data_IF_496803543293
#
_entry.id   IF_496803543293
#
_cell.length_a   1.000
_cell.length_b   1.000
_cell.length_c   1.000
_cell.angle_alpha   90.00
_cell.angle_beta   90.00
_cell.angle_gamma   90.00
#
_symmetry.space_group_name_H-M   'P 1'
#
loop_
_entity.id
_entity.type
_entity.pdbx_description
1 polymer ?
#
# COMPACT_ATOMS: atom_id res chain seq x y z
N UNK A 1 -3.55 17.44 -7.33
CA UNK A 1 -2.42 18.67 -7.02
C UNK A 1 -2.49 18.63 -5.29
N UNK A 2 -2.30 17.42 -4.96
CA UNK A 2 -2.39 17.60 -3.12
C UNK A 2 -0.99 17.83 -3.00
N UNK A 3 -0.98 18.53 -1.64
CA UNK A 3 0.07 18.80 -0.88
C UNK A 3 0.33 18.05 0.20
N UNK A 4 -0.75 17.21 1.27
CA UNK A 4 -0.88 16.75 2.22
C UNK A 4 -0.14 15.55 2.04
N UNK A 5 0.17 14.78 2.86
CA UNK A 5 0.66 13.74 3.05
C UNK A 5 -0.43 12.35 3.41
N UNK A 6 -1.19 12.96 4.57
CA UNK A 6 -2.31 11.90 5.18
C UNK A 6 -3.31 11.63 4.03
N UNK A 7 -3.89 13.06 3.27
CA UNK A 7 -4.75 13.40 2.47
C UNK A 7 -4.13 12.28 1.00
N UNK A 8 -2.85 12.63 0.56
CA UNK A 8 -2.35 11.91 -0.59
C UNK A 8 -2.24 10.28 -0.18
N UNK A 9 -1.96 9.80 0.99
CA UNK A 9 -2.54 8.32 1.25
C UNK A 9 -4.03 7.83 1.88
N UNK A 10 -4.62 8.88 1.95
CA UNK A 10 -6.07 8.44 1.86
C UNK A 10 -6.58 8.48 0.43
N UNK A 11 -6.64 9.20 -0.48
CA UNK A 11 -6.83 9.41 -2.08
C UNK A 11 -6.04 7.97 -2.46
N UNK A 12 -4.80 7.50 -1.58
CA UNK A 12 -4.71 6.37 -2.37
C UNK A 12 -5.49 4.64 -1.62
N UNK A 13 -5.76 5.08 -0.68
CA UNK A 13 -6.88 4.01 0.06
C UNK A 13 -8.25 3.91 -0.86
N UNK A 14 -8.87 5.30 -1.52
CA UNK A 14 -10.03 5.37 -2.49
C UNK A 14 -10.06 4.69 -3.42
N UNK A 15 -8.27 4.48 -4.21
CA UNK A 15 -7.84 4.13 -5.33
C UNK A 15 -8.22 1.99 -5.55
N UNK A 16 -6.91 2.25 -4.00
CA UNK A 16 -7.36 0.74 -3.84
C UNK A 16 -8.17 -0.18 -3.25
N UNK A 17 -9.54 0.58 -3.05
CA UNK A 17 -10.68 0.19 -2.42
C UNK A 17 -11.80 0.41 -3.62
N UNK A 18 -11.44 0.98 -4.98
CA UNK A 18 -12.08 0.95 -6.06
C UNK A 18 -11.46 -0.47 -6.94
N UNK A 19 -10.00 -0.49 -6.95
CA UNK A 19 -9.51 -1.94 -6.99
C UNK A 19 -10.16 -3.08 -6.90
N UNK A 20 -10.33 -3.21 -5.25
CA UNK A 20 -11.56 -4.03 -4.80
C UNK A 20 -13.05 -4.45 -5.42
N UNK A 21 -13.41 -2.91 -5.89
CA UNK A 21 -14.90 -2.77 -6.18
C UNK A 21 -14.89 -3.39 -7.32
N UNK A 22 -14.06 -2.92 -8.14
CA UNK A 22 -13.90 -3.58 -9.73
C UNK A 22 -13.45 -4.65 -9.85
N UNK A 23 -12.89 -5.50 -8.65
CA UNK A 23 -12.63 -7.04 -8.79
C UNK A 23 -13.93 -7.65 -8.36
N UNK A 24 -14.93 -7.33 -7.32
CA UNK A 24 -16.10 -7.74 -7.03
C UNK A 24 -16.63 -7.59 -8.12
N UNK A 25 -16.84 -6.32 -8.92
CA UNK A 25 -17.82 -6.57 -10.36
C UNK A 25 -17.62 -7.29 -11.07
N UNK A 26 -16.54 -7.13 -11.48
CA UNK A 26 -15.94 -8.41 -12.43
C UNK A 26 -15.99 -10.07 -11.84
N UNK A 27 -16.65 -10.35 -10.61
CA UNK A 27 -16.63 -11.36 -10.10
C UNK A 27 -16.20 -12.53 -10.59
N UNK A 28 -16.87 -14.16 -10.27
CA UNK A 28 -16.15 -15.06 -10.29
C UNK A 28 -15.09 -15.61 -9.23
N UNK A 29 -15.06 -16.74 -8.85
CA UNK A 29 -13.82 -17.33 -7.95
C UNK A 29 -12.35 -16.65 -8.01
N UNK A 30 -11.98 -16.31 -8.70
CA UNK A 30 -10.62 -15.65 -8.65
C UNK A 30 -10.16 -14.38 -8.43
N UNK A 31 -11.52 -13.23 -9.01
CA UNK A 31 -11.49 -11.80 -8.87
C UNK A 31 -11.93 -11.70 -7.00
N UNK A 32 -12.99 -12.47 -6.91
CA UNK A 32 -13.59 -12.18 -5.40
C UNK A 32 -12.54 -12.44 -4.48
N UNK A 33 -11.71 -13.38 -4.60
CA UNK A 33 -10.85 -13.86 -3.88
C UNK A 33 -9.68 -12.85 -4.12
N UNK A 34 -9.22 -12.30 -5.02
CA UNK A 34 -8.43 -10.97 -5.32
C UNK A 34 -8.93 -10.09 -4.41
N UNK A 35 -10.06 -9.88 -4.57
CA UNK A 35 -10.58 -8.55 -4.18
C UNK A 35 -10.69 -8.88 -2.31
N UNK A 36 -10.60 -10.07 -1.21
CA UNK A 36 -11.14 -10.16 -0.08
C UNK A 36 -9.37 -10.23 0.14
N UNK A 37 -8.23 -10.94 -0.40
CA UNK A 37 -7.36 -10.56 -0.14
C UNK A 37 -6.77 -8.59 -0.68
N UNK A 38 -6.98 -8.57 -1.43
CA UNK A 38 -6.78 -7.15 -1.34
C UNK A 38 -7.02 -6.44 -0.51
N UNK A 39 -8.15 -6.23 -0.33
CA UNK A 39 -8.56 -5.45 1.44
C UNK A 39 -7.82 -5.82 2.43
N UNK A 40 -7.50 -7.13 2.79
CA UNK A 40 -6.54 -7.27 4.08
C UNK A 40 -5.28 -7.16 3.90
N UNK A 41 -4.57 -7.33 2.84
CA UNK A 41 -3.15 -6.66 3.03
C UNK A 41 -3.12 -5.31 2.18
N UNK A 42 -3.89 -4.71 1.73
CA UNK A 42 -3.98 -3.19 1.84
C UNK A 42 -4.19 -2.51 3.10
N UNK A 43 -5.46 -2.79 4.11
CA UNK A 43 -5.33 -2.34 5.20
C UNK A 43 -4.30 -2.45 6.10
N UNK A 44 -3.80 -3.53 6.14
CA UNK A 44 -2.36 -3.97 7.33
C UNK A 44 -1.33 -2.97 6.62
N UNK A 45 -1.05 -2.75 5.12
CA UNK A 45 0.38 -1.71 4.64
C UNK A 45 -0.22 -0.59 4.94
N UNK A 46 -1.70 -0.02 5.00
CA UNK A 46 -2.01 1.19 5.27
C UNK A 46 -1.41 1.64 6.41
N UNK A 47 -1.95 0.72 7.47
CA UNK A 47 -1.78 0.52 8.90
C UNK A 47 -0.30 1.29 8.98
N UNK A 48 0.56 0.55 8.32
CA UNK A 48 2.00 0.64 8.44
C UNK A 48 2.42 2.30 8.08
N UNK A 49 2.08 2.24 7.08
CA UNK A 49 2.25 3.81 6.09
C UNK A 49 1.84 5.07 7.44
N UNK A 50 0.46 5.10 7.76
CA UNK A 50 -0.13 5.91 8.63
C UNK A 50 0.88 6.26 9.83
N UNK A 51 1.39 4.93 10.24
CA UNK A 51 2.12 5.51 11.74
C UNK A 51 2.93 5.95 10.90
N UNK A 52 4.01 5.47 10.26
CA UNK A 52 5.62 6.23 9.87
C UNK A 52 5.38 7.55 9.13
N UNK A 53 3.81 7.58 8.54
CA UNK A 53 3.56 8.85 7.96
C UNK A 53 3.32 10.07 9.39
N UNK A 54 2.83 9.55 10.38
CA UNK A 54 2.40 10.13 11.38
C UNK A 54 3.81 10.28 12.31
N UNK A 55 4.71 9.53 12.39
CA UNK A 55 6.10 9.56 12.85
C UNK A 55 6.67 10.99 11.89
N UNK A 56 6.82 10.97 10.60
CA UNK A 56 7.07 12.25 9.63
C UNK A 56 6.86 13.33 10.12
N UNK A 57 5.29 13.34 10.06
CA UNK A 57 5.10 14.70 10.37
C UNK A 57 4.89 15.17 11.99
N UNK A 58 5.62 14.44 13.24
CA UNK A 58 5.66 15.00 13.95
C UNK A 58 7.13 15.50 14.53
N UNK A 59 7.88 15.05 13.51
CA UNK A 59 9.59 15.26 13.51
C UNK A 59 9.48 16.00 12.30
N UNK A 60 8.75 16.69 11.96
CA UNK A 60 8.54 17.70 11.13
C UNK A 60 7.88 18.97 11.35
N UNK A 61 7.22 18.80 12.45
CA UNK A 61 5.81 19.71 12.71
C UNK A 61 4.94 20.35 11.49
N UNK A 62 4.99 19.36 10.66
CA UNK A 62 3.99 19.62 9.14
C UNK A 62 3.59 18.50 8.91
N UNK A 63 2.44 18.29 7.66
CA UNK A 63 2.18 17.30 6.93
C UNK A 63 2.38 17.74 5.22
N UNK A 64 2.54 18.97 5.52
CA UNK A 64 2.68 19.49 3.57
C UNK A 64 4.15 18.49 3.62
N UNK A 65 3.89 17.76 2.40
CA UNK A 65 4.94 16.82 1.74
C UNK A 65 6.59 18.01 1.31
N UNK A 66 6.27 19.08 0.90
CA UNK A 66 7.16 19.67 0.52
C UNK A 66 8.32 20.24 1.63
N UNK A 67 8.07 20.10 2.62
CA UNK A 67 9.27 20.28 3.82
C UNK A 67 9.03 18.83 4.79
N UNK A 68 8.88 18.03 4.28
CA UNK A 68 9.47 16.72 4.97
C UNK A 68 10.45 16.61 3.93
N UNK A 69 11.47 15.93 4.35
CA UNK A 69 12.75 15.32 3.76
C UNK A 69 13.74 14.71 4.24
N UNK A 70 14.85 13.84 4.21
CA UNK A 70 16.00 13.43 4.75
C UNK A 70 15.53 12.72 5.58
N UNK A 71 14.02 11.88 5.77
CA UNK A 71 13.78 10.68 6.65
C UNK A 71 14.79 10.11 6.50
N UNK A 72 15.65 9.41 5.66
CA UNK A 72 16.81 8.22 6.22
C UNK A 72 17.65 8.82 6.88
N UNK A 73 17.90 9.97 6.55
CA UNK A 73 19.23 10.46 6.83
C UNK A 73 19.20 10.79 9.05
N UNK A 74 17.64 11.51 9.07
CA UNK A 74 17.13 12.09 10.39
C UNK A 74 16.93 10.87 10.93
N UNK A 75 15.73 10.03 10.46
CA UNK A 75 15.63 8.68 11.65
C UNK A 75 15.88 7.31 10.38
N UNK A 76 16.67 6.66 10.24
CA UNK A 76 16.15 5.41 9.48
C UNK A 76 15.14 4.58 9.60
N UNK A 77 14.64 4.35 10.51
CA UNK A 77 13.52 3.47 10.59
C UNK A 77 12.25 4.28 10.00
N UNK A 78 12.46 5.91 10.43
CA UNK A 78 10.81 6.26 9.41
C UNK A 78 11.11 5.97 8.20
N UNK A 79 12.09 6.76 8.12
CA UNK A 79 12.61 6.36 6.17
C UNK A 79 12.68 5.28 5.60
N UNK A 80 12.78 4.56 6.15
CA UNK A 80 12.80 2.47 5.35
C UNK A 80 11.37 2.60 5.87
N UNK A 81 11.01 3.03 6.85
CA UNK A 81 9.30 2.36 7.05
C UNK A 81 8.63 2.94 5.93
N UNK A 82 8.60 4.42 5.37
CA UNK A 82 7.61 5.02 4.72
C UNK A 82 7.89 4.35 3.40
N UNK A 83 9.74 4.21 2.93
CA UNK A 83 9.79 3.46 1.98
C UNK A 83 9.48 2.19 1.46
N UNK A 84 10.00 0.91 2.54
CA UNK A 84 8.73 0.09 2.35
C UNK A 84 7.52 -0.65 2.78
N UNK A 85 6.83 0.41 3.12
CA UNK A 85 5.43 1.02 3.12
C UNK A 85 4.49 1.31 1.77
N UNK A 86 5.58 2.05 0.97
CA UNK A 86 4.87 2.71 -0.28
C UNK A 86 5.62 1.59 -1.12
N UNK A 87 6.59 0.80 -1.18
CA UNK A 87 6.80 -0.32 -2.10
C UNK A 87 5.71 -1.42 -1.89
N UNK A 88 5.28 -1.41 -0.90
CA UNK A 88 4.25 -2.90 -0.63
C UNK A 88 2.66 -2.25 -1.19
N UNK A 89 2.62 -0.66 -0.97
CA UNK A 89 1.29 -0.23 -1.37
C UNK A 89 1.21 0.34 -2.71
N UNK A 90 2.35 0.06 -3.85
CA UNK A 90 2.44 0.10 -5.06
C UNK A 90 2.17 -1.05 -5.92
N UNK A 91 2.24 -2.84 -4.98
CA UNK A 91 1.92 -3.43 -5.46
C UNK A 91 3.51 -4.11 -5.91
N UNK A 92 4.53 -3.95 -5.40
CA UNK A 92 5.70 -4.73 -5.70
C UNK A 92 5.85 -5.78 -4.86
N UNK A 93 6.38 -6.94 -5.67
CA UNK A 93 6.85 -8.11 -5.23
C UNK A 93 8.04 -7.75 -4.29
N UNK A 94 7.90 -8.81 -3.06
CA UNK A 94 7.03 -9.84 -2.81
C UNK A 94 5.98 -9.41 -1.90
N UNK A 95 5.49 -8.28 -1.86
CA UNK A 95 4.32 -7.95 -1.45
C UNK A 95 2.76 -8.29 -1.18
N UNK A 96 1.89 -8.73 -0.34
CA UNK A 96 0.72 -9.09 -0.45
C UNK A 96 -0.22 -8.63 -2.00
N UNK A 97 -0.01 -7.22 -1.62
CA UNK A 97 -0.60 -6.10 -2.19
C UNK A 97 -0.29 -6.45 -4.14
N UNK A 98 0.66 -6.83 -4.30
CA UNK A 98 1.38 -7.44 -5.67
C UNK A 98 0.53 -8.68 -6.01
N UNK A 99 0.09 -9.94 -5.27
CA UNK A 99 -0.38 -10.87 -5.13
C UNK A 99 -1.65 -10.93 -5.46
N UNK A 100 -2.93 -9.49 -4.93
CA UNK A 100 -3.79 -9.67 -4.76
C UNK A 100 -4.05 -9.14 -6.19
N UNK A 101 -3.38 -8.13 -6.39
CA UNK A 101 -3.81 -7.09 -7.75
C UNK A 101 -2.71 -7.99 -8.89
N UNK A 102 -2.44 -9.18 -9.16
CA UNK A 102 -1.94 -9.87 -10.32
C UNK A 102 -3.06 -11.30 -9.57
N UNK A 103 -3.88 -11.11 -9.30
CA UNK A 103 -5.11 -12.23 -9.14
C UNK A 103 -6.20 -11.45 -9.96
N UNK A 104 -6.52 -10.66 -9.30
CA UNK A 104 -7.69 -9.53 -10.61
C UNK A 104 -6.84 -9.21 -11.29
N UNK A 105 -5.57 -9.03 -11.71
CA UNK A 105 -5.30 -8.55 -13.46
C UNK A 105 -5.31 -9.54 -13.91
N UNK A 106 -4.84 -11.35 -13.62
CA UNK A 106 -5.22 -12.39 -14.46
C UNK A 106 -6.65 -12.68 -14.70
N UNK A 107 -7.78 -12.30 -13.29
CA UNK A 107 -9.02 -12.85 -13.93
C UNK A 107 -9.60 -12.01 -14.57
N UNK A 108 -9.09 -10.27 -14.95
CA UNK A 108 -9.71 -9.49 -15.92
C UNK A 108 -8.91 -9.78 -16.91
N UNK A 109 -7.99 -10.56 -17.17
CA UNK A 109 -7.22 -10.68 -18.68
C UNK A 109 -8.32 -11.94 -19.34
N UNK A 110 -8.42 -12.29 -18.40
CA UNK A 110 -9.45 -14.37 -18.99
C UNK A 110 -10.95 -13.47 -18.63
N UNK A 111 -11.64 -12.97 -18.25
CA UNK A 111 -12.96 -12.95 -18.02
C UNK A 111 -13.45 -11.54 -18.65
N UNK A 112 -12.99 -10.21 -18.74
CA UNK A 112 -13.31 -8.87 -19.57
C UNK A 112 -11.66 -8.26 -20.01
N UNK A 113 -10.99 -8.45 -20.74
CA UNK A 113 -9.86 -8.53 -21.23
C UNK A 113 -9.75 -6.84 -22.33
N UNK A 114 -10.56 -6.28 -22.42
CA UNK A 114 -10.65 -4.88 -22.56
C UNK A 114 -11.09 -4.06 -21.60
N UNK A 115 -10.64 -4.57 -20.19
CA UNK A 115 -10.71 -3.74 -19.54
C UNK A 115 -8.95 -3.62 -18.91
N UNK A 116 -8.25 -4.87 -19.14
CA UNK A 116 -6.80 -5.09 -18.48
C UNK A 116 -5.97 -3.79 -19.18
N UNK A 117 -6.32 -3.17 -20.09
CA UNK A 117 -5.19 -1.99 -20.21
C UNK A 117 -5.89 -0.65 -19.40
N UNK A 118 -6.39 -0.90 -18.97
CA UNK A 118 -7.46 0.35 -17.96
C UNK A 118 -6.72 0.40 -16.87
N UNK A 119 -6.90 -0.73 -16.25
CA UNK A 119 -6.38 -1.57 -15.34
C UNK A 119 -4.67 -1.21 -14.55
N UNK A 120 -4.15 -1.68 -15.93
CA UNK A 120 -2.91 -1.56 -15.74
C UNK A 120 -2.11 -0.15 -15.63
N UNK A 121 -2.93 0.59 -16.49
CA UNK A 121 -2.62 2.10 -16.50
C UNK A 121 -3.02 2.91 -15.20
N UNK A 122 -3.84 2.33 -14.43
CA UNK A 122 -4.39 2.29 -12.95
C UNK A 122 -3.13 2.18 -12.42
N UNK A 123 -2.67 1.42 -12.08
CA UNK A 123 -1.60 0.66 -11.56
C UNK A 123 -0.13 1.48 -11.93
N UNK A 124 0.25 1.62 -13.16
CA UNK A 124 1.04 2.10 -13.41
C UNK A 124 1.09 3.76 -13.18
N UNK A 125 0.04 4.37 -13.39
CA UNK A 125 -0.03 6.04 -12.44
C UNK A 125 0.09 5.82 -11.00
N UNK A 126 -0.60 5.03 -9.97
CA UNK A 126 -0.71 4.69 -8.83
C UNK A 126 1.16 5.11 -8.55
N UNK A 127 1.46 3.74 -9.18
CA UNK A 127 2.96 3.70 -9.18
C UNK A 127 3.92 4.63 -8.91
N UNK A 128 4.06 5.30 -10.33
CA UNK A 128 4.58 6.95 -10.58
C UNK A 128 3.91 8.07 -9.58
N UNK A 129 2.65 8.07 -9.14
CA UNK A 129 2.54 9.55 -8.73
C UNK A 129 3.48 8.99 -7.03
N UNK A 130 2.77 7.72 -6.39
CA UNK A 130 3.39 8.05 -4.85
C UNK A 130 4.65 7.79 -5.16
N UNK A 131 5.25 6.47 -6.29
CA UNK A 131 7.06 7.23 -5.84
C UNK A 131 7.80 8.44 -6.06
N UNK A 132 6.84 9.39 -7.20
CA UNK A 132 7.40 10.71 -7.35
C UNK A 132 7.43 11.42 -6.37
N UNK A 133 6.66 11.43 -5.51
CA UNK A 133 6.19 11.96 -3.90
C UNK A 133 6.72 11.39 -2.92
N UNK A 134 7.14 10.53 -2.84
CA UNK A 134 7.62 9.62 -1.65
C UNK A 134 9.41 9.49 -2.10
N UNK A 135 9.96 9.92 -2.87
CA UNK A 135 11.46 9.86 -3.10
C UNK A 135 11.98 11.20 -2.37
N UNK A 136 11.73 12.37 -3.06
CA UNK A 136 12.28 13.74 -2.34
C UNK A 136 11.62 13.44 -1.11
N UNK A 137 11.14 12.52 -0.31
CA UNK A 137 10.70 13.23 1.36
C UNK A 137 11.99 12.18 2.12
N UNK A 138 11.86 10.93 1.91
CA UNK A 138 13.18 9.81 2.02
C UNK A 138 14.16 10.35 1.92
N UNK A 139 15.04 11.18 0.64
CA UNK A 139 15.83 11.39 0.65
C UNK A 139 16.16 12.89 0.64
N UNK A 140 17.46 13.30 0.82
CA UNK A 140 18.04 14.49 0.59
C UNK A 140 18.95 14.63 1.64
N UNK A 141 18.96 15.61 2.26
CA UNK A 141 19.44 17.08 3.30
C UNK A 141 18.68 16.87 4.40
N UNK A 142 18.83 16.36 5.78
CA UNK A 142 18.10 16.83 7.18
C UNK A 142 17.75 17.77 7.37
N UNK A 143 16.84 18.97 7.23
CA UNK A 143 16.50 20.38 6.87
C UNK A 143 16.54 20.67 8.87
N UNK A 144 16.85 21.51 8.97
CA UNK A 144 17.33 21.81 10.61
C UNK A 144 16.56 22.59 11.67
N UNK A 145 14.83 22.02 11.01
CA UNK A 145 13.73 21.87 11.96
C UNK A 145 13.08 20.62 12.22
N UNK A 146 14.38 19.86 11.66
CA UNK A 146 13.30 18.63 12.06
C UNK A 146 14.01 17.97 12.99
N UNK A 147 12.85 17.80 14.49
CA UNK A 147 13.29 17.63 15.60
C UNK A 147 13.76 15.93 15.63
N UNK A 148 14.44 15.25 16.84
CA UNK A 148 14.46 13.36 17.04
C UNK A 148 13.36 13.37 17.21
N UNK A 149 12.47 11.97 17.12
CA UNK A 149 11.45 11.41 18.11
C UNK A 149 12.10 10.09 18.22
N UNK A 150 11.28 9.62 18.99
CA UNK A 150 11.41 8.03 19.64
C UNK A 150 10.01 7.49 19.15
N UNK A 151 10.79 6.83 17.43
CA UNK A 151 9.25 6.55 16.55
C UNK A 151 8.77 4.93 17.45
N UNK A 152 7.42 4.47 17.23
CA UNK A 152 7.04 3.08 17.53
C UNK A 152 7.13 2.79 16.09
N UNK A 153 8.08 1.86 16.35
CA UNK A 153 8.45 1.19 15.21
C UNK A 153 8.11 -0.04 15.30
N UNK A 154 7.42 -0.86 16.18
CA UNK A 154 7.06 -2.21 16.28
C UNK A 154 5.75 -2.39 15.61
N UNK A 155 4.65 -1.27 15.63
CA UNK A 155 3.16 -1.53 15.17
C UNK A 155 3.70 -1.83 13.31
N UNK A 156 4.54 -0.63 13.05
CA UNK A 156 5.00 -0.77 11.24
C UNK A 156 5.86 -1.74 11.32
N UNK A 157 6.76 -2.60 11.68
CA UNK A 157 7.53 -3.52 11.34
C UNK A 157 6.29 -5.03 11.66
N UNK A 158 5.36 -4.89 12.82
CA UNK A 158 4.65 -6.16 12.59
C UNK A 158 3.53 -6.14 10.95
N UNK A 159 3.12 -4.57 11.61
CA UNK A 159 1.79 -4.92 10.01
C UNK A 159 2.91 -5.11 8.58
N UNK A 160 3.75 -4.76 8.41
CA UNK A 160 4.81 -5.06 7.27
C UNK A 160 5.31 -6.35 7.26
N UNK A 161 5.54 -6.74 8.39
CA UNK A 161 6.21 -8.64 8.43
C UNK A 161 4.87 -9.37 7.84
N UNK A 162 3.60 -8.79 8.69
CA UNK A 162 2.41 -9.67 8.29
C UNK A 162 2.02 -9.26 6.46
N UNK A 163 2.21 -8.06 6.18
CA UNK A 163 2.11 -7.76 4.67
C UNK A 163 3.03 -8.97 4.06
N UNK A 164 4.07 -9.08 4.22
CA UNK A 164 5.18 -9.88 3.50
C UNK A 164 4.82 -11.42 3.97
N UNK A 165 4.74 -11.62 4.79
CA UNK A 165 4.73 -13.24 5.00
C UNK A 165 3.43 -13.41 4.35
N UNK A 166 1.94 -12.88 4.45
CA UNK A 166 0.93 -13.24 3.69
C UNK A 166 0.98 -13.04 2.08
N UNK A 167 2.10 -12.26 1.42
CA UNK A 167 2.54 -11.86 0.34
C UNK A 167 3.33 -13.43 0.12
N UNK A 168 4.09 -13.87 0.89
CA UNK A 168 5.18 -14.76 -0.19
C UNK A 168 4.43 -16.25 0.78
N UNK A 169 3.25 -16.62 1.64
CA UNK A 169 2.96 -17.71 2.00
C UNK A 169 1.52 -17.19 2.43
N UNK A 170 0.20 -17.47 1.82
CA UNK A 170 -0.94 -17.10 2.72
C UNK A 170 -1.15 -18.67 3.73
N UNK A 171 -1.67 -18.52 5.14
CA UNK A 171 -1.56 -19.52 5.84
C UNK A 171 -2.99 -20.17 5.70
N UNK A 172 -3.23 -21.78 5.96
CA UNK A 172 -4.13 -22.89 5.30
C UNK A 172 -5.38 -21.96 5.32
N UNK A 173 -5.50 -21.47 6.95
CA UNK A 173 -6.64 -21.01 7.71
C UNK A 173 -7.35 -19.63 7.02
N UNK A 174 -6.86 -18.80 6.95
CA UNK A 174 -6.84 -17.66 5.84
C UNK A 174 -7.49 -17.87 4.38
N UNK A 175 -6.52 -19.06 3.96
CA UNK A 175 -6.85 -19.42 2.72
C UNK A 175 -7.88 -19.95 2.11
N UNK A 176 -8.79 -21.08 3.51
CA UNK A 176 -9.99 -21.32 3.73
C UNK A 176 -11.01 -20.51 3.88
N UNK A 177 -10.61 -19.55 4.71
CA UNK A 177 -11.91 -18.28 5.06
C UNK A 177 -12.13 -17.91 3.83
N UNK A 178 -11.28 -17.68 3.51
CA UNK A 178 -11.31 -16.66 1.52
C UNK A 178 -12.42 -17.55 0.64
N UNK A 179 -11.50 -18.93 0.22
CA UNK A 179 -12.66 -20.04 -0.33
C UNK A 179 -14.32 -20.30 0.20
N UNK A 180 -14.12 -20.39 1.34
CA UNK A 180 -15.20 -20.14 1.64
C UNK A 180 -16.17 -18.71 1.91
N UNK A 181 -15.72 -17.69 1.77
CA UNK A 181 -16.21 -16.54 1.60
C UNK A 181 -16.47 -16.27 -0.11
N UNK A 182 -16.25 -16.80 -1.07
CA UNK A 182 -15.79 -16.81 -2.54
C UNK A 182 -17.44 -17.86 -3.00
N UNK A 183 -16.87 -19.20 -1.92
CA UNK A 183 -18.62 -19.48 -2.46
C UNK A 183 -19.60 -18.92 -2.13
N UNK A 184 -19.62 -18.50 -0.67
CA UNK A 184 -21.09 -17.79 -0.70
C UNK A 184 -21.56 -16.45 -1.45
N UNK A 185 -20.26 -16.08 -1.76
CA UNK A 185 -20.68 -14.54 -2.93
C UNK A 185 -20.85 -15.68 -4.52
N UNK A 186 -21.02 -16.33 -4.42
CA UNK A 186 -21.40 -16.81 -6.19
C UNK A 186 -23.12 -16.75 -5.74
#
# INVERSE_FOLDING_TARGET
RQKDIKRMFAYSSIEHMGIATFAFGLGGPIATFGALLHMLVHSLTKSSIFFTVGHASQMHWTQEMDRIKGLIKGNPLVGWGLMFGVMAIVGMPPFGVFTSEFLILTATMKDAPFLTPFLLLGFAVAFAALFRRIQPMVTGPVPSYQRPLKAAHIPVMLHMALVLAIGIYMPDFLNRWFHTAVELLK
#
